data_IF_643696681953
#
_entry.id   IF_643696681953
#
_cell.length_a   1.000
_cell.length_b   1.000
_cell.length_c   1.000
_cell.angle_alpha   90.00
_cell.angle_beta   90.00
_cell.angle_gamma   90.00
#
_symmetry.space_group_name_H-M   'P 1'
#
loop_
_entity.id
_entity.type
_entity.pdbx_description
1 polymer ?
#
# COMPACT_ATOMS: atom_id res chain seq x y z
N UNK A 1 12.45 -11.21 91.36
CA UNK A 1 13.05 -11.96 91.20
C UNK A 1 13.79 -11.47 90.01
N UNK A 2 14.71 -11.18 90.14
CA UNK A 2 15.84 -10.70 89.33
C UNK A 2 15.86 -10.08 87.84
N UNK A 3 16.20 -9.13 87.89
CA UNK A 3 17.26 -8.28 86.84
C UNK A 3 17.64 -8.45 85.56
N UNK A 4 17.39 -8.30 84.37
CA UNK A 4 18.27 -6.62 84.03
C UNK A 4 17.40 -5.52 83.20
N UNK A 5 18.12 -4.49 83.62
CA UNK A 5 18.03 -3.34 82.70
C UNK A 5 19.07 -3.29 81.08
N UNK A 6 18.72 -2.51 80.29
CA UNK A 6 19.56 -1.29 79.90
C UNK A 6 18.63 -1.16 78.39
N UNK A 7 18.05 0.02 78.02
CA UNK A 7 18.42 0.83 77.47
C UNK A 7 18.71 1.26 75.76
N UNK A 8 18.29 1.66 74.94
CA UNK A 8 17.55 3.36 74.22
C UNK A 8 17.25 3.22 73.25
N UNK A 9 16.46 4.64 72.82
CA UNK A 9 16.25 4.45 71.56
C UNK A 9 14.64 4.68 70.94
N UNK A 10 14.28 6.03 71.01
CA UNK A 10 13.52 7.09 70.59
C UNK A 10 13.69 7.17 68.84
N UNK A 11 13.46 7.02 67.71
CA UNK A 11 13.04 8.21 66.93
C UNK A 11 12.09 7.54 65.60
N UNK A 12 10.72 8.08 65.11
CA UNK A 12 10.02 7.73 64.27
C UNK A 12 10.53 8.85 63.21
N UNK A 13 10.79 8.49 62.11
CA UNK A 13 10.21 9.32 61.10
C UNK A 13 10.26 10.65 60.54
N UNK A 14 10.62 11.31 59.70
CA UNK A 14 10.41 12.22 58.53
C UNK A 14 10.72 11.79 57.23
N UNK A 15 9.73 11.66 56.31
CA UNK A 15 10.13 11.59 55.03
C UNK A 15 10.63 13.03 54.07
N UNK A 16 12.02 12.96 53.29
CA UNK A 16 11.90 14.17 52.87
C UNK A 16 12.01 13.76 51.44
N UNK A 17 10.91 14.93 51.21
CA UNK A 17 10.47 15.01 49.08
C UNK A 17 12.01 14.84 48.87
N UNK A 18 12.38 13.89 47.63
CA UNK A 18 13.30 13.87 46.89
C UNK A 18 12.73 13.89 45.28
N UNK A 19 12.42 15.12 44.53
CA UNK A 19 11.99 15.22 43.32
C UNK A 19 12.71 14.62 42.62
N UNK A 20 13.29 13.45 41.96
CA UNK A 20 14.35 12.85 40.67
C UNK A 20 13.25 13.55 39.46
N UNK A 21 13.69 14.33 38.72
CA UNK A 21 13.08 14.72 37.31
C UNK A 21 14.05 13.44 36.77
N UNK A 22 13.02 12.32 36.03
CA UNK A 22 13.43 11.55 35.06
C UNK A 22 13.59 12.13 33.79
N UNK A 23 14.01 12.98 33.09
CA UNK A 23 14.01 13.41 31.63
C UNK A 23 14.11 12.24 31.11
N UNK A 24 13.28 10.93 30.97
CA UNK A 24 13.09 9.82 29.70
C UNK A 24 13.63 10.68 28.19
N UNK A 25 14.67 10.39 27.82
CA UNK A 25 15.11 10.89 26.79
C UNK A 25 14.60 9.48 25.52
N UNK A 26 13.17 9.67 25.27
CA UNK A 26 12.88 9.04 24.36
C UNK A 26 13.88 9.45 22.82
N UNK A 27 14.98 8.26 22.86
CA UNK A 27 15.48 8.35 21.48
C UNK A 27 14.51 7.71 20.69
N UNK A 28 14.94 8.45 19.46
CA UNK A 28 14.36 8.16 18.28
C UNK A 28 14.61 6.44 18.13
N UNK A 29 13.47 5.40 18.43
CA UNK A 29 14.05 4.41 18.10
C UNK A 29 14.17 4.46 16.35
N UNK A 30 15.48 3.58 15.93
CA UNK A 30 15.44 3.63 14.20
C UNK A 30 14.54 2.26 13.55
N UNK A 31 13.76 2.99 12.94
CA UNK A 31 13.08 1.70 12.19
C UNK A 31 13.74 0.60 12.31
N UNK A 32 13.17 -0.64 11.86
CA UNK A 32 13.94 -1.78 12.45
C UNK A 32 14.14 -2.16 10.73
N UNK A 33 15.53 -2.12 10.91
CA UNK A 33 16.01 -2.11 8.99
C UNK A 33 15.19 -3.55 8.60
N UNK A 34 14.96 -4.00 7.95
CA UNK A 34 14.69 -5.22 7.30
C UNK A 34 15.50 -5.92 7.06
N UNK A 35 15.88 -7.37 7.64
CA UNK A 35 16.71 -8.31 7.38
C UNK A 35 16.75 -8.95 6.00
N UNK A 36 17.72 -9.16 5.80
CA UNK A 36 17.60 -9.52 3.81
C UNK A 36 17.17 -10.64 4.21
N UNK A 37 16.24 -11.08 3.42
CA UNK A 37 15.79 -13.08 2.73
C UNK A 37 17.08 -13.47 3.06
N UNK A 38 16.92 -15.20 3.59
CA UNK A 38 18.08 -16.15 3.26
C UNK A 38 18.29 -16.02 1.45
N UNK A 39 20.03 -16.15 0.90
CA UNK A 39 20.42 -16.38 -0.14
C UNK A 39 19.69 -17.36 -0.94
N UNK A 40 19.05 -18.60 -0.15
CA UNK A 40 18.04 -19.32 -1.00
C UNK A 40 16.74 -18.79 -1.33
N UNK A 41 16.50 -18.42 -0.36
CA UNK A 41 15.08 -17.18 -1.31
C UNK A 41 15.14 -16.47 -2.11
N UNK A 42 16.19 -15.53 -1.71
CA UNK A 42 16.79 -14.64 -2.92
C UNK A 42 17.38 -15.37 -4.75
N UNK A 43 18.00 -16.30 -4.49
CA UNK A 43 17.98 -17.18 -5.65
C UNK A 43 16.83 -17.68 -6.23
N UNK A 44 15.46 -18.20 -5.47
CA UNK A 44 14.18 -18.61 -5.90
C UNK A 44 13.74 -17.56 -6.48
N UNK A 45 13.47 -16.30 -6.08
CA UNK A 45 12.73 -14.92 -6.38
C UNK A 45 13.42 -14.95 -7.63
N UNK A 46 14.74 -14.78 -8.10
CA UNK A 46 15.47 -14.87 -8.93
C UNK A 46 15.06 -15.72 -10.43
N UNK A 47 15.27 -16.89 -9.86
CA UNK A 47 14.66 -17.58 -10.69
C UNK A 47 13.23 -17.72 -11.33
N UNK A 48 12.39 -16.96 -10.92
CA UNK A 48 10.60 -16.80 -10.77
C UNK A 48 10.32 -15.58 -12.56
N UNK A 49 9.38 -16.67 -12.59
CA UNK A 49 9.07 -15.57 -14.11
C UNK A 49 8.56 -13.95 -13.38
N UNK A 50 8.77 -12.98 -14.39
CA UNK A 50 8.58 -11.50 -14.31
C UNK A 50 7.16 -11.30 -14.36
N UNK A 51 6.28 -10.52 -13.40
CA UNK A 51 4.86 -10.61 -13.40
C UNK A 51 4.28 -9.64 -14.02
N UNK A 52 3.44 -10.01 -14.70
CA UNK A 52 2.63 -8.41 -15.75
C UNK A 52 0.94 -9.03 -14.99
N UNK A 53 0.56 -7.67 -15.01
CA UNK A 53 -0.79 -7.67 -15.13
C UNK A 53 -1.86 -7.21 -16.11
N UNK A 54 -2.95 -7.76 -16.15
CA UNK A 54 -3.44 -7.70 -17.39
C UNK A 54 -5.16 -8.09 -17.03
N UNK A 55 -6.06 -7.59 -17.32
CA UNK A 55 -7.36 -8.19 -17.27
C UNK A 55 -7.59 -9.47 -18.10
N UNK A 56 -7.07 -9.56 -19.35
CA UNK A 56 -7.53 -10.42 -20.14
C UNK A 56 -6.72 -11.61 -19.42
N UNK A 57 -6.04 -12.05 -18.64
CA UNK A 57 -6.06 -12.94 -17.59
C UNK A 57 -6.98 -13.76 -16.77
N UNK A 58 -6.93 -15.37 -17.08
CA UNK A 58 -8.35 -16.15 -16.33
C UNK A 58 -8.24 -15.66 -15.20
N UNK A 59 -9.15 -16.12 -14.27
CA UNK A 59 -9.95 -16.41 -12.79
C UNK A 59 -9.87 -14.91 -12.22
N UNK A 60 -9.62 -13.60 -12.87
CA UNK A 60 -10.30 -12.63 -12.22
C UNK A 60 -8.87 -12.15 -11.67
N UNK A 61 -8.12 -12.73 -11.34
CA UNK A 61 -7.01 -12.02 -10.39
C UNK A 61 -5.76 -10.79 -11.61
N UNK A 62 -6.30 -10.60 -12.60
CA UNK A 62 -5.73 -9.51 -13.17
C UNK A 62 -4.17 -10.15 -13.48
N UNK A 63 -3.65 -11.21 -13.43
CA UNK A 63 -2.18 -11.24 -13.12
C UNK A 63 -1.88 -12.57 -13.62
N UNK A 64 -0.38 -12.97 -14.55
CA UNK A 64 0.48 -13.91 -14.49
C UNK A 64 0.86 -14.67 -13.08
N UNK A 65 1.20 -13.61 -12.50
CA UNK A 65 1.95 -14.03 -11.32
C UNK A 65 0.52 -14.33 -9.88
N UNK A 66 -0.31 -14.81 -9.53
CA UNK A 66 -1.02 -15.34 -8.69
C UNK A 66 -0.10 -16.51 -7.32
N UNK A 67 0.67 -17.43 -7.98
CA UNK A 67 1.05 -17.99 -7.52
C UNK A 67 2.82 -17.60 -6.43
N UNK A 68 3.22 -16.84 -7.76
CA UNK A 68 5.14 -16.02 -7.36
C UNK A 68 4.91 -14.87 -7.74
N UNK A 69 4.40 -14.04 -7.84
CA UNK A 69 4.29 -12.24 -6.81
C UNK A 69 4.79 -11.90 -6.01
N UNK A 70 4.84 -12.93 -5.02
CA UNK A 70 5.69 -12.72 -4.11
C UNK A 70 7.03 -12.17 -4.34
N UNK A 71 7.78 -13.07 -5.43
CA UNK A 71 9.45 -12.77 -6.01
C UNK A 71 9.59 -11.80 -5.79
N UNK A 72 8.57 -10.55 -6.40
CA UNK A 72 8.95 -8.75 -6.65
C UNK A 72 9.67 -8.27 -5.22
N UNK A 73 8.31 -8.33 -4.22
CA UNK A 73 9.03 -7.93 -2.64
C UNK A 73 10.28 -8.24 -2.46
N UNK A 74 10.22 -9.62 -2.50
CA UNK A 74 11.36 -10.85 -1.59
C UNK A 74 12.62 -9.88 -2.28
N UNK A 75 12.64 -9.87 -3.90
CA UNK A 75 13.95 -9.33 -4.67
C UNK A 75 14.24 -7.83 -4.22
N UNK A 76 13.20 -6.74 -3.64
CA UNK A 76 13.06 -5.43 -3.23
C UNK A 76 14.12 -5.64 -2.02
N UNK A 77 12.97 -6.25 -0.62
CA UNK A 77 13.36 -6.58 0.54
C UNK A 77 14.80 -7.12 0.78
N UNK A 78 15.46 -7.92 -0.19
CA UNK A 78 16.92 -8.27 -0.18
C UNK A 78 17.72 -6.75 -1.08
N UNK A 79 17.41 -6.37 -2.15
CA UNK A 79 18.04 -4.83 -2.06
C UNK A 79 18.33 -3.80 -1.32
N UNK A 80 17.04 -3.98 -0.64
CA UNK A 80 17.10 -2.82 0.72
C UNK A 80 17.70 -3.05 1.87
N UNK A 81 18.25 -4.14 2.34
CA UNK A 81 18.81 -4.72 3.25
C UNK A 81 20.38 -4.93 2.93
N UNK A 82 20.43 -4.63 1.30
CA UNK A 82 22.19 -4.65 0.82
C UNK A 82 22.61 -5.61 0.16
N UNK A 83 21.36 -6.31 0.13
CA UNK A 83 21.86 -7.82 -0.98
C UNK A 83 21.90 -7.33 -2.50
N UNK A 84 22.77 -6.80 -3.01
CA UNK A 84 23.09 -6.68 -4.04
C UNK A 84 22.63 -7.36 -5.37
N UNK A 85 23.24 -8.82 -5.12
CA UNK A 85 22.64 -10.34 -5.91
C UNK A 85 21.05 -10.10 -6.49
N UNK A 86 20.38 -9.50 -5.57
CA UNK A 86 19.09 -9.62 -6.02
C UNK A 86 18.93 -8.18 -6.81
N UNK A 87 19.54 -7.09 -7.00
CA UNK A 87 19.39 -5.88 -7.76
C UNK A 87 19.30 -5.55 -9.16
N UNK A 88 19.21 -6.47 -9.84
CA UNK A 88 19.86 -7.08 -11.49
C UNK A 88 18.37 -7.20 -11.68
N UNK A 89 17.70 -8.54 -11.11
CA UNK A 89 16.42 -9.29 -11.07
C UNK A 89 15.44 -8.05 -11.01
N UNK A 90 15.42 -7.10 -9.67
CA UNK A 90 14.56 -6.68 -9.66
C UNK A 90 14.77 -5.18 -10.50
N UNK A 91 15.33 -4.52 -11.10
CA UNK A 91 15.43 -3.58 -12.15
C UNK A 91 14.52 -4.31 -13.13
N UNK A 92 15.01 -5.80 -13.94
CA UNK A 92 14.01 -6.30 -14.57
C UNK A 92 12.38 -6.01 -14.76
N UNK A 93 12.40 -6.33 -13.00
CA UNK A 93 10.85 -6.97 -12.67
C UNK A 93 10.39 -4.95 -12.50
N UNK A 94 10.90 -4.26 -12.13
CA UNK A 94 10.17 -3.32 -12.30
C UNK A 94 10.03 -2.14 -14.21
N UNK A 95 10.97 -2.30 -14.54
CA UNK A 95 11.04 -2.29 -15.67
C UNK A 95 9.85 -3.15 -16.64
N UNK A 96 9.90 -3.78 -16.54
CA UNK A 96 8.92 -5.39 -16.93
C UNK A 96 7.18 -4.70 -16.49
N UNK A 97 7.17 -4.17 -15.63
CA UNK A 97 6.60 -3.84 -14.80
C UNK A 97 5.83 -2.21 -15.60
N UNK A 98 6.38 -1.96 -15.60
CA UNK A 98 6.69 -0.35 -16.64
C UNK A 98 6.51 -0.17 -18.12
N UNK A 99 6.30 -1.33 -18.62
CA UNK A 99 5.85 -1.83 -19.97
C UNK A 99 4.15 -1.88 -20.16
N UNK A 100 4.20 -1.20 -21.16
CA UNK A 100 2.87 -0.36 -21.61
C UNK A 100 2.30 -1.97 -21.53
N UNK A 101 1.16 -2.53 -21.13
CA UNK A 101 -0.28 -3.41 -20.78
C UNK A 101 0.52 -4.59 -19.71
N UNK A 102 1.41 -4.09 -19.05
CA UNK A 102 1.73 -5.02 -18.16
C UNK A 102 1.46 -4.15 -16.70
N UNK A 103 1.16 -2.81 -16.51
CA UNK A 103 1.15 -2.25 -15.42
C UNK A 103 -0.18 -2.92 -14.61
N UNK A 104 -0.25 -2.88 -13.20
CA UNK A 104 -1.62 -3.23 -12.38
C UNK A 104 -2.68 -2.80 -13.21
N UNK A 105 -3.99 -3.50 -13.52
CA UNK A 105 -5.50 -2.46 -13.66
C UNK A 105 -5.70 -1.50 -12.77
N UNK A 106 -5.44 -1.85 -11.15
CA UNK A 106 -5.66 -0.65 -10.37
C UNK A 106 -7.34 -0.61 -10.75
N UNK A 107 -8.06 -1.86 -10.11
CA UNK A 107 -9.57 -2.61 -10.24
C UNK A 107 -10.21 -1.97 -9.20
N UNK A 108 -9.11 -1.81 -8.16
CA UNK A 108 -9.96 -2.63 -6.65
C UNK A 108 -10.44 -4.29 -6.61
N UNK A 109 -10.93 -4.68 -6.21
CA UNK A 109 -11.41 -6.22 -5.89
C UNK A 109 -10.20 -6.83 -5.56
N UNK A 110 -11.18 -8.63 -6.17
CA UNK A 110 -10.33 -8.87 -6.61
C UNK A 110 -8.50 -9.19 -6.65
N UNK A 111 -8.17 -8.43 -7.91
CA UNK A 111 -7.07 -8.29 -8.29
C UNK A 111 -5.77 -7.36 -7.37
N UNK A 112 -6.70 -6.50 -6.62
CA UNK A 112 -5.87 -6.08 -5.62
C UNK A 112 -4.62 -6.72 -4.89
N UNK A 113 -5.25 -8.13 -4.11
CA UNK A 113 -4.27 -8.98 -3.20
C UNK A 113 -3.50 -9.35 -4.10
N UNK A 114 -3.41 -9.08 -5.37
CA UNK A 114 -1.67 -9.74 -6.28
C UNK A 114 -1.17 -8.21 -6.99
N UNK A 115 -2.11 -6.88 -7.12
CA UNK A 115 -1.31 -5.71 -7.09
C UNK A 115 -0.45 -5.11 -5.89
N UNK A 116 -0.82 -6.02 -5.21
CA UNK A 116 -0.16 -5.44 -3.67
C UNK A 116 1.55 -6.29 -3.89
N UNK A 117 1.80 -7.40 -4.66
CA UNK A 117 2.98 -7.87 -4.79
C UNK A 117 4.09 -6.79 -5.80
N UNK A 118 3.41 -5.89 -6.68
CA UNK A 118 4.30 -4.66 -7.74
C UNK A 118 4.56 -3.42 -6.74
N UNK A 119 3.30 -3.34 -6.23
CA UNK A 119 2.81 -2.28 -5.19
C UNK A 119 3.97 -1.78 -3.92
N UNK A 120 3.56 -3.21 -2.95
CA UNK A 120 4.74 -3.60 -2.30
C UNK A 120 6.08 -2.89 -2.71
N UNK A 121 6.43 -3.83 -3.99
CA UNK A 121 8.31 -3.51 -4.26
C UNK A 121 8.27 -2.18 -4.57
N UNK A 122 6.92 -1.43 -5.22
CA UNK A 122 7.47 0.27 -5.22
C UNK A 122 7.59 0.88 -4.24
N UNK A 123 7.30 0.50 -2.95
CA UNK A 123 6.97 1.42 -1.63
C UNK A 123 8.51 1.04 -1.02
N UNK A 124 9.36 -0.21 -0.81
CA UNK A 124 10.81 -0.58 -0.94
C UNK A 124 11.75 0.12 -1.22
N UNK A 125 11.18 0.15 -3.33
CA UNK A 125 12.21 0.26 -3.88
C UNK A 125 12.15 2.17 -3.80
N UNK A 126 11.12 3.06 -3.53
CA UNK A 126 11.25 4.00 -3.27
C UNK A 126 12.44 4.29 -2.19
N UNK A 127 12.37 3.13 -0.86
CA UNK A 127 13.48 3.71 -0.08
C UNK A 127 14.37 3.17 0.14
N UNK A 128 14.99 2.67 -1.01
CA UNK A 128 16.25 2.00 -1.88
C UNK A 128 17.06 2.93 -2.47
N UNK A 129 17.86 3.75 -2.15
CA UNK A 129 18.25 4.80 -2.85
C UNK A 129 19.25 4.55 -3.79
N UNK A 130 20.03 3.07 -4.08
CA UNK A 130 20.93 2.29 -4.81
C UNK A 130 19.64 2.06 -6.02
N UNK A 131 18.63 1.26 -5.77
CA UNK A 131 17.81 1.25 -6.65
C UNK A 131 16.85 2.57 -7.36
N UNK A 132 16.27 3.48 -6.73
CA UNK A 132 15.84 4.50 -6.82
C UNK A 132 16.28 5.36 -7.90
N UNK A 133 17.38 5.98 -7.72
CA UNK A 133 18.18 6.94 -7.94
C UNK A 133 18.66 6.25 -9.09
N UNK A 134 18.80 5.25 -9.73
CA UNK A 134 19.12 4.77 -11.09
C UNK A 134 18.00 4.29 -11.86
N UNK A 135 16.55 4.74 -11.45
CA UNK A 135 15.46 5.01 -12.29
C UNK A 135 15.23 6.16 -12.83
N UNK A 136 14.78 6.45 -14.20
CA UNK A 136 15.05 7.89 -14.68
C UNK A 136 13.63 8.50 -14.18
N UNK A 137 13.46 9.88 -14.87
CA UNK A 137 11.98 10.68 -14.14
C UNK A 137 11.09 10.09 -14.34
N UNK A 138 11.37 9.85 -16.09
CA UNK A 138 10.03 8.92 -16.80
C UNK A 138 9.55 8.06 -16.10
N UNK A 139 10.30 6.30 -15.80
CA UNK A 139 9.77 5.69 -14.68
C UNK A 139 9.38 6.03 -13.83
N UNK A 140 10.09 7.03 -12.77
CA UNK A 140 9.29 7.40 -11.30
C UNK A 140 8.18 8.01 -11.47
N UNK A 141 7.88 8.68 -12.53
CA UNK A 141 6.37 9.30 -13.14
C UNK A 141 5.22 8.34 -13.15
N UNK A 142 5.63 7.38 -14.09
CA UNK A 142 4.94 6.19 -14.37
C UNK A 142 4.29 5.44 -12.56
N UNK A 143 5.39 4.65 -12.12
CA UNK A 143 5.77 4.42 -10.60
C UNK A 143 4.51 5.44 -10.02
N UNK A 144 4.65 6.85 -9.85
CA UNK A 144 3.45 7.34 -9.26
C UNK A 144 2.52 7.44 -9.52
N UNK A 145 2.04 7.56 -10.90
CA UNK A 145 0.61 6.83 -11.37
C UNK A 145 0.25 5.70 -11.30
N UNK A 146 0.74 5.02 -11.29
CA UNK A 146 1.19 3.51 -10.58
C UNK A 146 -0.43 3.35 -9.27
N UNK A 147 1.11 4.25 -8.68
CA UNK A 147 0.65 4.03 -6.83
C UNK A 147 -0.60 4.97 -6.68
N UNK A 148 -0.46 6.43 -7.14
CA UNK A 148 -1.66 7.38 -6.98
C UNK A 148 -3.18 5.83 -8.04
N UNK A 149 -3.46 5.33 -8.64
CA UNK A 149 -4.30 4.46 -9.30
C UNK A 149 -4.58 3.50 -8.02
N UNK A 150 -3.31 2.92 -7.44
CA UNK A 150 -4.08 1.77 -6.95
C UNK A 150 -4.72 2.31 -5.66
N UNK A 151 -4.31 3.74 -4.80
CA UNK A 151 -4.16 4.31 -3.59
C UNK A 151 -6.41 4.73 -4.27
N UNK A 152 -6.38 5.51 -5.09
CA UNK A 152 -7.66 6.02 -5.57
C UNK A 152 -8.70 4.64 -5.80
N UNK A 153 -8.72 3.61 -6.50
CA UNK A 153 -9.51 2.87 -6.89
C UNK A 153 -9.74 1.66 -5.14
N UNK A 154 -8.72 1.17 -4.59
CA UNK A 154 -8.82 0.87 -3.25
C UNK A 154 -9.33 1.39 -2.37
N UNK A 155 -8.86 3.26 -2.08
CA UNK A 155 -10.05 3.94 -1.13
C UNK A 155 -11.46 3.92 -1.92
N UNK A 156 -11.93 4.16 -3.29
CA UNK A 156 -13.15 3.77 -3.86
C UNK A 156 -13.82 2.72 -3.15
N UNK A 157 -13.65 1.25 -3.81
CA UNK A 157 -14.08 -0.13 -2.99
C UNK A 157 -14.01 0.08 -1.55
N UNK A 158 -13.22 0.52 -0.98
CA UNK A 158 -13.64 0.38 0.59
C UNK A 158 -14.11 1.27 1.48
N UNK A 159 -14.29 2.78 0.30
CA UNK A 159 -14.86 3.42 1.53
C UNK A 159 -16.51 4.05 1.70
N UNK A 160 -16.25 4.12 3.05
CA UNK A 160 -17.98 4.20 3.64
C UNK A 160 -18.84 5.52 2.58
N UNK A 161 -18.15 6.10 1.85
CA UNK A 161 -18.40 7.28 1.00
C UNK A 161 -18.75 6.55 -0.22
N UNK A 162 -18.42 5.48 -0.39
CA UNK A 162 -18.89 4.93 -1.90
C UNK A 162 -20.53 4.33 -1.94
N UNK A 163 -21.21 5.18 -3.34
CA UNK A 163 -22.11 4.91 -3.53
C UNK A 163 -23.19 3.88 -3.20
N UNK A 164 -22.39 2.40 -3.82
CA UNK A 164 -23.62 1.39 -3.48
C UNK A 164 -23.27 0.65 -2.23
N UNK A 165 -22.30 0.88 -1.40
CA UNK A 165 -21.88 1.32 0.13
C UNK A 165 -23.18 1.80 1.09
N UNK A 166 -22.82 3.19 0.58
CA UNK A 166 -24.40 4.01 1.37
C UNK A 166 -25.65 3.79 0.48
N UNK A 167 -26.16 2.96 -0.50
CA UNK A 167 -26.94 2.38 -0.77
C UNK A 167 -27.44 1.02 -0.13
N UNK A 168 -25.99 0.68 0.46
CA UNK A 168 -26.87 -1.13 0.64
C UNK A 168 -27.16 -1.52 -0.09
N UNK A 169 -25.93 -1.74 -1.20
CA UNK A 169 -26.91 -2.45 -2.94
C UNK A 169 -25.31 -3.71 -3.40
N UNK A 170 -25.65 -3.73 -4.43
CA UNK A 170 -24.25 -4.55 -5.09
C UNK A 170 -23.62 -3.44 -4.93
N UNK A 171 -21.75 -3.71 -4.77
CA UNK A 171 -20.99 -3.05 -5.19
C UNK A 171 -20.19 -3.37 -6.19
N UNK A 172 -19.84 -2.47 -6.69
CA UNK A 172 -19.16 -2.62 -8.27
C UNK A 172 -17.46 -1.93 -8.10
N UNK A 173 -16.64 -2.72 -8.37
CA UNK A 173 -15.44 -2.21 -9.08
C UNK A 173 -15.37 -0.93 -10.10
N UNK A 174 -13.85 -0.79 -10.28
CA UNK A 174 -14.06 0.78 -10.93
C UNK A 174 -14.19 0.45 -12.42
N UNK A 175 -13.72 -1.13 -12.98
CA UNK A 175 -14.38 -1.16 -14.40
C UNK A 175 -15.92 -2.00 -14.58
N UNK A 176 -16.47 -1.77 -13.25
CA UNK A 176 -18.03 -2.72 -12.81
C UNK A 176 -18.03 -3.99 -13.07
N UNK A 177 -17.08 -4.77 -12.57
CA UNK A 177 -16.97 -5.87 -11.96
C UNK A 177 -18.11 -5.67 -10.50
N UNK A 178 -18.91 -6.44 -10.48
CA UNK A 178 -19.73 -7.06 -9.43
C UNK A 178 -19.46 -8.23 -8.43
N UNK A 179 -18.37 -8.68 -9.01
CA UNK A 179 -18.26 -9.61 -8.40
C UNK A 179 -16.66 -9.36 -7.01
N UNK A 180 -17.08 -8.66 -6.12
CA UNK A 180 -16.32 -7.64 -5.24
C UNK A 180 -17.60 -7.55 -4.12
N UNK A 181 -17.54 -7.52 -2.58
CA UNK A 181 -18.00 -6.34 -1.74
C UNK A 181 -16.59 -6.07 -0.70
N UNK A 182 -16.53 -5.26 -0.42
CA UNK A 182 -15.99 -4.79 0.80
C UNK A 182 -15.64 -5.68 2.07
N UNK A 183 -16.35 -6.44 2.42
CA UNK A 183 -16.67 -6.82 3.69
C UNK A 183 -16.59 -8.72 3.44
N UNK A 184 -16.39 -8.80 2.54
CA UNK A 184 -16.36 -10.42 2.05
C UNK A 184 -15.12 -11.12 2.44
N UNK A 185 -14.76 -12.34 2.21
CA UNK A 185 -13.81 -13.24 2.35
C UNK A 185 -12.35 -12.05 1.96
N UNK A 186 -11.02 -12.47 2.93
CA UNK A 186 -9.85 -12.11 2.78
C UNK A 186 -9.09 -11.23 1.72
N UNK A 187 -9.64 -12.44 -0.09
CA UNK A 187 -8.88 -11.67 -0.72
C UNK A 187 -9.30 -10.81 -1.11
N UNK A 188 -10.55 -10.08 -1.15
CA UNK A 188 -10.80 -9.17 -1.47
C UNK A 188 -10.62 -8.02 -0.47
N UNK A 189 -11.11 -8.17 0.74
CA UNK A 189 -11.13 -7.11 1.44
C UNK A 189 -9.32 -6.32 2.08
N UNK A 190 -8.51 -7.87 2.47
CA UNK A 190 -6.75 -7.55 2.78
C UNK A 190 -6.06 -7.20 1.41
N UNK A 191 -7.15 -7.40 -0.10
CA UNK A 191 -6.40 -6.66 -1.24
C UNK A 191 -6.31 -5.58 -1.04
N UNK A 192 -7.67 -4.99 -1.26
CA UNK A 192 -8.07 -3.50 -1.03
C UNK A 192 -7.70 -3.16 0.04
N UNK A 193 -7.63 -3.00 1.48
CA UNK A 193 -7.08 -2.28 2.31
C UNK A 193 -5.52 -2.37 2.63
N UNK A 194 -4.72 -3.38 1.74
CA UNK A 194 -3.65 -3.45 1.53
C UNK A 194 -3.08 -1.91 0.32
N UNK A 195 -3.71 -2.36 -0.60
CA UNK A 195 -3.41 -1.05 -1.77
C UNK A 195 -4.20 -0.06 -1.40
N UNK A 196 -4.70 0.54 -0.07
CA UNK A 196 -4.79 1.66 0.77
C UNK A 196 -3.23 1.91 1.28
N UNK A 197 -2.83 0.63 2.05
CA UNK A 197 -1.72 0.98 3.05
C UNK A 197 -0.61 0.92 1.95
N UNK A 198 -0.09 0.04 0.87
CA UNK A 198 0.36 0.63 0.20
C UNK A 198 0.92 2.03 -0.70
N UNK A 199 -0.73 2.44 -0.51
CA UNK A 199 -0.47 4.06 -1.63
C UNK A 199 -0.41 5.02 -0.33
N UNK A 200 -0.26 4.67 1.38
CA UNK A 200 0.07 5.85 2.38
C UNK A 200 1.57 5.23 2.46
N UNK A 201 2.07 4.32 2.71
CA UNK A 201 3.63 4.17 2.63
C UNK A 201 3.76 4.66 1.21
N UNK A 202 3.98 4.69 0.71
CA UNK A 202 4.36 5.12 -0.83
C UNK A 202 4.78 6.81 -0.74
N UNK A 203 3.39 7.66 -0.34
CA UNK A 203 2.86 8.84 -0.54
C UNK A 203 3.85 9.69 0.83
N UNK A 204 4.22 8.95 1.66
CA UNK A 204 5.05 9.22 3.26
C UNK A 204 3.69 9.36 4.17
N UNK A 205 2.67 8.69 4.26
CA UNK A 205 1.94 8.66 5.23
C UNK A 205 0.27 8.97 4.86
N UNK A 206 -0.42 9.53 6.24
CA UNK A 206 -1.75 9.75 5.91
C UNK A 206 -1.57 11.30 5.26
N UNK A 207 -1.43 11.95 5.68
CA UNK A 207 -1.17 13.60 5.06
C UNK A 207 -1.32 13.61 3.82
N UNK A 208 0.04 13.18 3.30
CA UNK A 208 -0.09 13.50 1.94
C UNK A 208 -1.23 11.98 1.09
N UNK A 209 -0.99 11.39 1.19
CA UNK A 209 -2.18 10.30 0.54
C UNK A 209 -3.78 10.92 0.71
N UNK A 210 -4.24 11.60 1.92
CA UNK A 210 -5.42 12.26 1.81
C UNK A 210 -5.20 13.09 1.10
N UNK A 211 -4.19 14.41 1.16
CA UNK A 211 -4.07 15.41 -0.16
C UNK A 211 -4.32 14.67 -1.92
N UNK A 212 -3.96 13.74 -2.01
CA UNK A 212 -3.88 12.91 -2.92
C UNK A 212 -5.29 12.76 -3.53
N UNK A 213 -5.93 12.06 -2.28
CA UNK A 213 -7.57 11.63 -2.53
C UNK A 213 -8.22 12.92 -2.34
N UNK A 214 -8.18 14.17 -1.75
CA UNK A 214 -8.99 15.62 -1.97
C UNK A 214 -9.28 16.24 -2.77
N UNK A 215 -7.67 15.95 -3.40
CA UNK A 215 -7.47 16.67 -4.79
C UNK A 215 -8.26 15.88 -6.06
N UNK A 216 -8.18 14.95 -6.05
CA UNK A 216 -8.53 14.04 -7.00
C UNK A 216 -9.31 14.68 -8.27
N UNK A 217 -8.98 14.49 -9.20
CA UNK A 217 -9.58 14.82 -10.45
C UNK A 217 -9.41 14.01 -11.73
N UNK A 218 -10.62 13.26 -11.85
CA UNK A 218 -10.58 12.43 -13.09
C UNK A 218 -10.35 12.73 -14.20
N UNK A 219 -10.38 13.85 -14.58
CA UNK A 219 -10.70 13.85 -16.62
C UNK A 219 -9.04 14.01 -16.45
N UNK A 220 -8.19 14.80 -15.58
CA UNK A 220 -6.59 15.08 -15.38
C UNK A 220 -6.25 14.01 -15.40
N UNK A 221 -6.27 13.04 -14.61
CA UNK A 221 -6.08 12.07 -14.11
C UNK A 221 -5.75 10.72 -15.25
N UNK A 222 -6.96 10.58 -16.09
CA UNK A 222 -7.10 9.97 -16.87
C UNK A 222 -6.34 10.58 -18.38
N UNK A 223 -6.21 11.74 -18.60
CA UNK A 223 -5.11 12.48 -19.38
C UNK A 223 -3.67 12.31 -19.10
N UNK A 224 -3.07 11.81 -17.80
CA UNK A 224 -1.66 11.64 -17.47
C UNK A 224 -1.83 10.40 -17.56
N UNK A 225 -2.57 9.44 -17.09
CA UNK A 225 -2.01 8.06 -17.63
C UNK A 225 -2.25 7.96 -19.02
N UNK A 226 -2.94 8.25 -19.81
CA UNK A 226 -2.72 8.62 -21.56
C UNK A 226 -1.27 9.22 -21.73
N UNK A 227 -1.04 9.96 -21.16
CA UNK A 227 0.47 11.01 -21.73
C UNK A 227 1.48 9.77 -21.54
N UNK A 228 1.63 9.25 -19.90
CA UNK A 228 2.33 8.31 -19.53
C UNK A 228 2.59 6.65 -20.16
N UNK A 229 1.84 6.30 -21.19
CA UNK A 229 0.97 5.17 -21.64
C UNK A 229 0.95 3.92 -20.99
N UNK A 230 -0.21 4.16 -20.02
CA UNK A 230 -0.44 2.84 -18.38
C UNK A 230 -1.85 2.37 -19.30
N UNK A 231 -2.07 1.77 -19.83
CA UNK A 231 -3.03 1.60 -20.90
C UNK A 231 -4.11 1.00 -19.92
N UNK A 232 -3.46 -0.22 -19.44
CA UNK A 232 -4.37 -1.22 -18.18
C UNK A 232 -5.32 0.08 -17.27
N UNK A 233 -4.49 0.91 -16.91
CA UNK A 233 -5.05 1.75 -15.45
C UNK A 233 -6.11 3.07 -16.46
N UNK A 234 -5.60 2.98 -17.47
CA UNK A 234 -6.04 3.96 -18.15
C UNK A 234 -7.63 3.39 -18.74
N UNK A 235 -7.62 1.96 -19.13
CA UNK A 235 -8.94 1.03 -20.01
C UNK A 235 -10.04 1.26 -18.00
N UNK A 236 -9.32 0.69 -16.66
CA UNK A 236 -10.17 0.37 -15.83
C UNK A 236 -10.51 1.74 -15.50
N UNK A 237 -10.26 3.15 -15.30
CA UNK A 237 -10.54 4.15 -15.16
C UNK A 237 -11.20 4.96 -16.13
N UNK A 238 -11.20 4.88 -16.94
CA UNK A 238 -12.32 5.70 -18.31
C UNK A 238 -13.09 4.28 -18.53
N UNK A 239 -13.53 2.91 -17.88
CA UNK A 239 -14.57 2.21 -17.94
C UNK A 239 -16.02 2.62 -18.58
N UNK A 240 -16.51 3.35 -17.42
CA UNK A 240 -17.70 3.76 -17.61
C UNK A 240 -17.98 5.14 -18.74
N UNK A 241 -16.96 5.56 -19.39
CA UNK A 241 -17.01 6.30 -20.47
C UNK A 241 -17.01 5.39 -21.65
N UNK A 242 -16.13 4.15 -21.67
CA UNK A 242 -16.66 3.07 -22.78
C UNK A 242 -17.40 2.61 -22.41
N UNK A 243 -18.17 2.42 -21.49
CA UNK A 243 -19.23 1.10 -21.56
C UNK A 243 -20.26 2.27 -20.94
N UNK A 244 -21.17 3.17 -21.17
CA UNK A 244 -21.84 3.54 -20.68
C UNK A 244 -23.16 3.10 -19.94
N UNK A 245 -23.47 1.69 -20.42
CA UNK A 245 -24.15 0.94 -19.56
C UNK A 245 -24.11 0.13 -18.54
N UNK A 246 -22.39 0.18 -18.78
CA UNK A 246 -22.14 -0.92 -16.95
C UNK A 246 -22.71 -0.33 -15.70
N UNK A 247 -22.28 -0.46 -14.67
CA UNK A 247 -22.53 -0.36 -13.53
C UNK A 247 -21.16 0.58 -12.73
N UNK A 248 -20.24 0.54 -13.83
CA UNK A 248 -19.10 1.11 -13.02
C UNK A 248 -19.40 2.80 -12.63
N UNK A 249 -18.63 2.93 -11.48
CA UNK A 249 -18.45 4.94 -10.98
C UNK A 249 -18.29 5.42 -12.36
N UNK A 250 -18.83 6.61 -12.37
CA UNK A 250 -18.16 8.43 -13.18
C UNK A 250 -17.15 8.75 -12.50
N UNK A 251 -16.64 9.59 -12.96
CA UNK A 251 -15.39 10.04 -12.33
C UNK A 251 -15.90 11.03 -11.29
N UNK A 252 -16.98 11.57 -11.20
CA UNK A 252 -17.76 12.24 -10.03
C UNK A 252 -17.95 11.33 -8.89
N UNK A 253 -18.18 10.43 -8.97
CA UNK A 253 -18.92 8.98 -8.10
C UNK A 253 -17.58 8.49 -7.46
N UNK A 254 -16.60 8.61 -8.20
CA UNK A 254 -14.73 8.00 -7.60
C UNK A 254 -14.66 8.97 -6.89
N UNK A 255 -14.57 10.43 -7.19
CA UNK A 255 -13.76 11.46 -6.22
C UNK A 255 -14.86 11.82 -4.88
N UNK A 256 -16.38 11.85 -5.28
CA UNK A 256 -17.19 11.99 -3.72
C UNK A 256 -17.02 11.10 -2.85
N UNK A 257 -16.03 9.61 -2.70
CA UNK A 257 -16.55 8.48 -2.30
C UNK A 257 -15.26 8.68 -1.64
N UNK A 258 -13.69 9.39 -2.11
CA UNK A 258 -12.63 9.35 -1.77
C UNK A 258 -12.43 10.57 -1.08
N UNK A 259 -13.00 11.99 -1.52
CA UNK A 259 -12.22 13.05 -1.13
C UNK A 259 -12.35 13.05 1.00
N UNK A 260 -13.29 12.69 0.90
CA UNK A 260 -12.69 12.33 2.68
C UNK A 260 -13.48 10.78 3.29
N UNK A 261 -12.17 9.96 2.65
CA UNK A 261 -12.28 8.87 3.08
C UNK A 261 -12.67 8.02 4.79
N UNK A 262 -13.23 7.15 4.71
CA UNK A 262 -13.42 6.68 5.59
C UNK A 262 -13.71 5.32 5.16
N UNK A 263 -13.31 4.18 6.23
CA UNK A 263 -13.19 2.97 5.91
C UNK A 263 -13.96 2.42 7.66
N UNK A 264 -14.70 1.98 7.68
CA UNK A 264 -16.04 2.11 9.48
C UNK A 264 -15.63 3.04 10.32
N UNK A 265 -16.05 4.33 9.65
CA UNK A 265 -15.71 5.78 10.44
C UNK A 265 -13.98 5.66 10.78
N UNK A 266 -13.16 5.03 10.04
CA UNK A 266 -11.36 5.24 10.36
C UNK A 266 -11.16 5.69 9.37
N UNK A 267 -10.39 7.31 9.77
CA UNK A 267 -9.78 7.65 8.72
C UNK A 267 -8.23 7.24 8.07
N UNK A 268 -7.66 7.67 7.23
CA UNK A 268 -6.27 7.39 7.07
C UNK A 268 -5.14 7.56 8.57
N UNK A 269 -5.52 8.23 9.21
CA UNK A 269 -5.00 8.50 10.20
C UNK A 269 -4.78 8.08 11.44
N UNK A 270 -6.09 6.82 11.63
CA UNK A 270 -5.79 6.22 12.66
C UNK A 270 -5.47 5.11 12.26
#
# INVERSE_FOLDING_TARGET
MYFFHFENAKLRLRRGLLGILCLAHCLPGNAADLASPSQAAVNAAVSTQLISFNRSFSGGAHTNGAWFGGASITLAVASHAGNTTADTRLFEQIRHTLTPGNEPTANGGYPAQHERHATGMFVIVKNTPRIWDQLTAAEKARIDLIMKATLVANAFTTSDNNPFVKANTQEYALDGDSNLNRDWNPNYREGMIGGVLTGLAYFGGPTPAQAILSSYDHAAFVTELTSNNLPNIRETFNWKVANPTSKAPNGSSIKSAIENYQYYGSTLTD
#
